data_IF_279890408413
#
_entry.id   IF_279890408413
#
_cell.length_a   1.000
_cell.length_b   1.000
_cell.length_c   1.000
_cell.angle_alpha   90.00
_cell.angle_beta   90.00
_cell.angle_gamma   90.00
#
_symmetry.space_group_name_H-M   'P 1'
#
loop_
_entity.id
_entity.type
_entity.pdbx_description
1 polymer ?
#
# COMPACT_ATOMS: atom_id res chain seq x y z
N UNK A 1 -1.81 3.01 -14.70
CA UNK A 1 -2.79 2.82 -13.50
C UNK A 1 -3.02 3.84 -12.57
N UNK A 2 -3.57 3.65 -11.49
CA UNK A 2 -3.89 4.72 -10.47
C UNK A 2 -3.27 4.14 -9.13
N UNK A 3 -2.27 4.46 -8.32
CA UNK A 3 -1.15 3.40 -7.46
C UNK A 3 -1.77 4.85 -6.33
N UNK A 4 -2.42 4.21 -5.58
CA UNK A 4 -2.52 5.32 -4.08
C UNK A 4 -1.51 4.55 -2.78
N UNK A 5 -0.23 5.35 -2.51
CA UNK A 5 0.73 4.79 -1.80
C UNK A 5 0.33 5.97 -0.04
N UNK A 6 0.07 5.11 0.80
CA UNK A 6 0.18 5.15 2.16
C UNK A 6 1.21 5.16 3.33
N UNK A 7 1.89 5.93 3.41
CA UNK A 7 3.26 5.84 4.48
C UNK A 7 3.53 6.85 5.28
N UNK A 8 3.52 7.02 6.54
CA UNK A 8 4.28 8.41 7.32
C UNK A 8 5.43 8.89 7.30
N UNK A 9 6.22 7.84 6.16
CA UNK A 9 7.85 8.86 6.22
C UNK A 9 7.32 9.46 4.76
N UNK A 10 7.68 10.37 4.72
CA UNK A 10 7.76 11.25 3.46
C UNK A 10 8.83 10.99 2.10
N UNK A 11 9.49 10.71 3.00
CA UNK A 11 11.21 10.21 1.81
C UNK A 11 10.17 8.56 1.36
N UNK A 12 9.87 8.17 2.02
CA UNK A 12 9.00 7.02 1.05
C UNK A 12 8.16 7.41 0.01
N UNK A 13 7.68 8.62 0.87
CA UNK A 13 6.42 8.88 -0.22
C UNK A 13 6.86 9.67 -1.28
N UNK A 14 7.82 9.72 -1.35
CA UNK A 14 8.79 10.76 -2.43
C UNK A 14 9.11 9.99 -3.20
N UNK A 15 10.09 9.03 -3.04
CA UNK A 15 10.94 7.60 -3.62
C UNK A 15 9.81 7.09 -4.15
N UNK A 16 8.52 6.47 -3.52
CA UNK A 16 7.66 5.50 -4.34
C UNK A 16 7.12 6.37 -5.76
N UNK A 17 6.54 7.44 -5.18
CA UNK A 17 6.07 8.16 -6.24
C UNK A 17 6.64 8.52 -7.64
N UNK A 18 8.04 8.92 -7.41
CA UNK A 18 8.93 9.26 -8.11
C UNK A 18 8.83 8.08 -9.03
N UNK A 19 9.08 6.94 -8.90
CA UNK A 19 9.10 5.58 -9.19
C UNK A 19 8.19 5.56 -10.21
N UNK A 20 7.14 5.28 -9.45
CA UNK A 20 5.90 4.34 -10.19
C UNK A 20 5.39 6.02 -11.12
N UNK A 21 5.53 7.19 -11.24
CA UNK A 21 5.39 8.08 -12.30
C UNK A 21 6.24 8.20 -13.39
N UNK A 22 7.45 7.47 -13.09
CA UNK A 22 8.68 7.43 -13.84
C UNK A 22 8.12 5.86 -14.83
N UNK A 23 7.79 5.38 -14.36
CA UNK A 23 6.68 4.22 -14.72
C UNK A 23 5.54 4.11 -15.29
N UNK A 24 5.09 5.50 -16.12
CA UNK A 24 4.15 5.94 -15.92
C UNK A 24 2.66 5.52 -15.31
N UNK A 25 2.85 5.51 -13.99
CA UNK A 25 1.38 5.56 -13.28
C UNK A 25 1.19 6.88 -12.64
N UNK A 26 -0.24 6.93 -12.81
CA UNK A 26 -0.61 8.16 -11.54
C UNK A 26 -0.73 8.01 -10.13
N UNK A 27 0.29 8.87 -9.33
CA UNK A 27 -0.15 8.53 -8.05
C UNK A 27 -0.70 9.57 -7.31
N UNK A 28 -0.94 8.63 -6.17
CA UNK A 28 -1.64 9.68 -4.86
C UNK A 28 -0.41 9.61 -3.73
N UNK A 29 -0.24 9.93 -2.93
CA UNK A 29 0.30 9.70 -2.12
C UNK A 29 -0.23 10.68 -0.59
N UNK A 30 -0.36 9.53 0.58
CA UNK A 30 -1.25 9.75 1.91
C UNK A 30 -0.35 9.82 2.99
N UNK A 31 -0.07 10.61 4.26
CA UNK A 31 0.68 10.49 4.97
C UNK A 31 0.04 9.20 6.12
N UNK A 32 -1.57 9.07 6.07
CA UNK A 32 -2.10 8.09 7.03
C UNK A 32 -3.06 7.49 6.65
N UNK A 33 -3.26 6.02 7.60
CA UNK A 33 -4.96 5.10 7.17
C UNK A 33 -6.23 5.88 6.65
N UNK A 34 -6.44 6.71 7.40
CA UNK A 34 -7.32 7.60 6.94
C UNK A 34 -7.64 8.92 6.66
N UNK A 35 -6.67 9.53 6.02
CA UNK A 35 -6.52 9.68 4.15
C UNK A 35 -6.31 8.97 3.27
N UNK A 36 -6.12 7.45 3.10
CA UNK A 36 -5.89 6.76 2.32
C UNK A 36 -7.32 6.26 2.60
N UNK A 37 -8.53 6.18 3.50
CA UNK A 37 -9.79 5.65 3.46
C UNK A 37 -10.67 6.67 2.92
N UNK A 38 -10.27 8.24 2.91
CA UNK A 38 -10.92 9.21 2.56
C UNK A 38 -10.76 8.59 0.80
N UNK A 39 -9.36 9.07 0.47
CA UNK A 39 -9.25 8.93 -0.98
C UNK A 39 -9.61 7.70 -1.79
N UNK A 40 -9.92 6.43 -0.94
CA UNK A 40 -10.42 5.31 -1.92
C UNK A 40 -11.78 5.52 -1.83
N UNK A 41 -12.50 6.31 -1.13
CA UNK A 41 -13.99 6.34 -1.25
C UNK A 41 -13.82 7.81 -2.82
N UNK A 42 -13.39 8.55 -2.32
CA UNK A 42 -13.22 9.66 -3.55
C UNK A 42 -12.98 9.32 -5.13
N UNK A 43 -12.23 8.54 -5.00
CA UNK A 43 -11.63 7.53 -6.35
C UNK A 43 -10.98 6.50 -6.03
N UNK A 44 -11.83 5.43 -6.25
CA UNK A 44 -11.05 3.79 -6.44
C UNK A 44 -9.96 3.81 -7.32
N UNK A 45 -8.54 3.67 -6.29
CA UNK A 45 -7.17 3.23 -7.25
C UNK A 45 -7.70 2.07 -7.68
N UNK A 46 -6.74 1.61 -8.66
CA UNK A 46 -6.23 -0.17 -9.00
C UNK A 46 -5.19 -0.89 -8.10
N UNK A 47 -4.51 0.45 -7.68
CA UNK A 47 -3.22 -0.85 -6.39
C UNK A 47 -3.63 0.08 -5.09
N UNK A 48 -3.43 -0.41 -4.10
CA UNK A 48 -2.76 0.45 -2.54
C UNK A 48 -1.45 -0.26 -2.76
N UNK A 49 -0.38 0.55 -2.26
CA UNK A 49 0.48 0.27 -1.43
C UNK A 49 0.73 0.85 -0.11
N UNK A 50 1.20 0.22 1.20
CA UNK A 50 -0.09 0.35 2.38
C UNK A 50 1.31 0.23 3.42
N UNK A 51 2.16 0.88 3.96
CA UNK A 51 2.91 1.08 5.13
C UNK A 51 1.96 0.02 6.43
N UNK A 52 2.73 -1.13 7.02
CA UNK A 52 1.97 -1.71 8.03
C UNK A 52 1.98 -0.93 9.26
N UNK A 53 3.09 0.02 9.07
CA UNK A 53 3.94 0.50 10.56
C UNK A 53 4.19 1.90 10.73
N UNK A 54 2.98 2.52 10.56
CA UNK A 54 2.61 4.10 11.00
C UNK A 54 2.90 3.77 12.46
N UNK A 55 3.16 5.16 13.05
CA UNK A 55 2.70 5.82 14.73
C UNK A 55 1.65 6.00 14.64
N UNK A 56 0.54 5.28 15.83
CA UNK A 56 -0.86 6.16 15.97
C UNK A 56 -1.91 5.46 14.90
N UNK A 57 -1.27 4.99 14.21
CA UNK A 57 -2.66 4.47 12.98
C UNK A 57 -2.14 2.77 12.79
N UNK A 58 -2.78 1.68 13.32
CA UNK A 58 -2.57 0.22 12.50
C UNK A 58 -2.73 0.28 10.97
N UNK A 59 -2.10 -0.14 10.21
CA UNK A 59 -2.05 -0.78 8.75
C UNK A 59 -3.03 -1.73 8.72
N UNK A 60 -3.14 -3.04 9.80
CA UNK A 60 -3.97 -4.32 9.86
C UNK A 60 -5.19 -3.57 9.79
N UNK A 61 -5.66 -2.52 10.69
CA UNK A 61 -7.03 -1.70 10.97
C UNK A 61 -7.51 -1.19 9.73
N UNK A 62 -7.22 -0.32 8.71
CA UNK A 62 -6.81 -0.05 7.39
C UNK A 62 -7.25 -1.12 6.50
N UNK A 63 -6.64 -2.34 6.61
CA UNK A 63 -6.94 -3.86 5.79
C UNK A 63 -8.29 -4.08 6.17
N UNK A 64 -8.64 -4.26 7.36
CA UNK A 64 -9.71 -4.74 7.83
C UNK A 64 -11.03 -3.77 7.20
N UNK A 65 -10.27 -2.56 7.53
CA UNK A 65 -11.41 -1.61 6.81
C UNK A 65 -12.13 -1.19 5.63
N UNK A 66 -10.63 -1.48 4.43
CA UNK A 66 -10.83 -1.77 3.34
C UNK A 66 -11.81 -3.20 3.01
N UNK A 67 -12.08 -3.80 3.93
CA UNK A 67 -12.45 -5.55 3.29
C UNK A 67 -14.22 -5.42 3.93
N UNK A 68 -14.36 -4.39 4.80
CA UNK A 68 -15.55 -4.28 5.70
C UNK A 68 -16.69 -3.68 4.77
N UNK A 69 -16.06 -3.07 3.73
CA UNK A 69 -17.46 -1.85 2.81
C UNK A 69 -17.91 -2.45 2.13
N UNK A 70 -18.50 -3.60 2.33
CA UNK A 70 -19.77 -4.36 1.05
C UNK A 70 -18.95 -4.84 -0.43
N UNK A 71 -18.17 -3.88 -0.82
CA UNK A 71 -17.62 -4.28 -2.11
C UNK A 71 -16.11 -4.83 -2.37
N UNK A 72 -15.68 -4.81 -3.17
CA UNK A 72 -14.44 -5.88 -3.63
C UNK A 72 -13.32 -4.93 -3.24
N UNK A 73 -12.34 -4.60 -2.48
CA UNK A 73 -11.71 -3.81 -2.53
C UNK A 73 -10.62 -3.94 -3.48
N UNK A 74 -9.53 -2.79 -3.67
CA UNK A 74 -8.76 -2.89 -4.53
C UNK A 74 -7.51 -3.67 -3.93
N UNK A 75 -7.01 -4.42 -4.68
CA UNK A 75 -5.48 -5.34 -4.78
C UNK A 75 -4.64 -4.27 -3.37
N UNK A 76 -4.46 -4.83 -2.42
CA UNK A 76 -3.34 -4.27 -1.18
C UNK A 76 -1.73 -4.70 -1.30
N UNK A 77 -1.16 -4.15 -1.72
CA UNK A 77 0.44 -4.42 -1.18
C UNK A 77 0.36 -3.92 -0.04
N UNK A 78 1.09 -5.11 0.90
CA UNK A 78 1.29 -4.60 2.44
C UNK A 78 2.82 -4.33 2.13
N UNK A 79 3.09 -2.72 2.81
CA UNK A 79 4.36 -2.62 2.66
C UNK A 79 4.92 -3.15 3.99
N UNK A 80 6.17 -3.32 4.56
CA UNK A 80 6.60 -3.25 6.25
C UNK A 80 8.05 -3.43 6.32
N UNK A 81 9.02 -3.11 7.14
CA UNK A 81 10.01 -3.42 7.95
C UNK A 81 10.41 -4.59 8.42
N UNK A 82 9.07 -5.16 9.13
CA UNK A 82 9.53 -6.59 9.84
C UNK A 82 9.47 -7.62 9.02
N UNK A 83 10.78 -8.72 8.76
CA UNK A 83 11.12 -9.74 8.39
C UNK A 83 10.24 -11.15 8.98
N UNK A 84 9.61 -11.15 9.60
CA UNK A 84 9.31 -12.36 10.65
C UNK A 84 7.91 -12.77 9.56
N UNK A 85 7.84 -14.34 9.32
CA UNK A 85 6.58 -14.63 8.65
C UNK A 85 5.41 -14.37 8.98
N UNK A 86 5.34 -14.56 10.31
CA UNK A 86 4.15 -14.12 11.07
C UNK A 86 3.65 -13.02 10.42
N UNK A 87 4.14 -11.67 10.38
CA UNK A 87 3.76 -10.22 9.76
C UNK A 87 3.22 -10.62 8.36
N UNK A 88 3.99 -11.30 7.49
CA UNK A 88 3.59 -11.81 6.47
C UNK A 88 2.33 -12.49 5.98
N UNK A 89 2.16 -13.62 7.04
CA UNK A 89 1.06 -14.67 7.35
C UNK A 89 -0.09 -13.95 7.70
N UNK A 90 -0.33 -12.37 8.95
CA UNK A 90 -1.23 -11.83 9.21
C UNK A 90 -1.42 -10.59 8.44
N UNK A 91 -0.62 -10.11 7.34
CA UNK A 91 -1.08 -9.15 6.43
C UNK A 91 -1.87 -10.04 5.13
N UNK A 92 -1.51 -11.12 4.93
CA UNK A 92 -2.56 -11.79 4.10
C UNK A 92 -3.14 -11.80 4.44
N UNK A 93 -3.55 -12.53 5.96
CA UNK A 93 -5.17 -13.31 5.97
C UNK A 93 -6.01 -11.72 6.41
N UNK A 94 -5.11 -10.59 6.65
CA UNK A 94 -5.99 -9.15 7.02
C UNK A 94 -6.75 -8.96 5.89
N UNK A 95 -6.30 -9.95 4.54
CA UNK A 95 -6.91 -9.03 3.31
C UNK A 95 -5.69 -8.19 2.12
N UNK A 96 -4.70 -8.03 2.51
CA UNK A 96 -3.10 -7.80 1.81
C UNK A 96 -3.40 -8.93 0.63
N UNK A 97 -3.26 -8.29 -0.64
CA UNK A 97 -2.71 -9.24 -1.82
C UNK A 97 -1.30 -9.60 -1.73
N UNK A 98 -0.64 -9.02 -1.78
CA UNK A 98 0.73 -9.01 -1.56
C UNK A 98 1.70 -8.48 -0.50
N UNK A 99 2.60 -8.73 -0.31
CA UNK A 99 3.79 -8.32 0.83
C UNK A 99 4.74 -7.99 0.12
N UNK A 100 5.82 -6.85 0.61
CA UNK A 100 6.87 -6.14 0.50
C UNK A 100 7.51 -5.97 1.28
N UNK A 101 9.19 -6.39 1.64
CA UNK A 101 9.77 -5.59 2.74
C UNK A 101 10.58 -4.96 2.25
N UNK A 102 10.76 -3.52 3.38
CA UNK A 102 11.23 -3.01 3.46
C UNK A 102 12.97 -3.10 4.08
N UNK A 103 13.78 -2.78 3.46
CA UNK A 103 14.49 -1.91 2.63
C UNK A 103 13.86 -2.65 1.06
N UNK A 104 13.08 -2.17 -0.31
CA UNK A 104 13.30 -2.85 -1.09
C UNK A 104 13.84 -1.98 -2.23
N UNK A 105 14.01 -2.96 -3.24
CA UNK A 105 14.92 -2.17 -4.44
C UNK A 105 13.68 -1.30 -5.43
N UNK A 106 14.09 -0.38 -6.28
CA UNK A 106 13.62 -0.12 -7.39
C UNK A 106 13.27 -0.77 -8.04
N UNK A 107 13.62 -2.13 -8.90
CA UNK A 107 13.18 -3.01 -9.69
C UNK A 107 12.51 -4.16 -8.92
N UNK A 108 12.28 -4.13 -7.58
CA UNK A 108 11.30 -5.42 -6.73
C UNK A 108 9.95 -4.20 -6.47
N UNK A 109 9.96 -2.97 -6.41
CA UNK A 109 8.79 -2.09 -6.22
C UNK A 109 8.25 -2.19 -7.74
N UNK A 110 9.05 -1.90 -8.63
CA UNK A 110 8.32 -2.05 -10.41
C UNK A 110 7.84 -3.33 -10.38
N UNK A 111 8.49 -4.32 -10.84
CA UNK A 111 8.09 -5.93 -10.68
C UNK A 111 7.28 -6.13 -10.12
N UNK A 112 6.70 -5.77 -8.51
CA UNK A 112 5.39 -6.04 -7.71
C UNK A 112 4.28 -4.95 -8.30
N UNK A 113 4.54 -4.02 -8.61
CA UNK A 113 3.34 -2.90 -8.98
C UNK A 113 3.01 -3.45 -10.44
N UNK A 114 3.59 -3.68 -11.29
CA UNK A 114 3.41 -4.42 -12.49
C UNK A 114 2.87 -5.62 -12.40
N UNK A 115 3.25 -6.69 -11.60
CA UNK A 115 2.22 -7.98 -11.54
C UNK A 115 0.95 -7.88 -11.40
N UNK A 116 0.49 -6.80 -11.11
CA UNK A 116 -1.38 -6.36 -11.18
C UNK A 116 -2.34 -6.01 -12.44
N UNK A 117 -1.20 -5.57 -13.27
CA UNK A 117 -1.48 -5.28 -14.78
C UNK A 117 -1.13 -5.33 -16.01
#
# INVERSE_FOLDING_TARGET
MRVLVCDDNADILELVTFVLEGDGHEVEAVGNGRLLLESVKARRPDLILLDLRMPGFDGFDVLRALHGGGGTPPPVVAISAKTLEEDRRAALAAGASRYLLKPFGIGELLDTVRSFG
#
